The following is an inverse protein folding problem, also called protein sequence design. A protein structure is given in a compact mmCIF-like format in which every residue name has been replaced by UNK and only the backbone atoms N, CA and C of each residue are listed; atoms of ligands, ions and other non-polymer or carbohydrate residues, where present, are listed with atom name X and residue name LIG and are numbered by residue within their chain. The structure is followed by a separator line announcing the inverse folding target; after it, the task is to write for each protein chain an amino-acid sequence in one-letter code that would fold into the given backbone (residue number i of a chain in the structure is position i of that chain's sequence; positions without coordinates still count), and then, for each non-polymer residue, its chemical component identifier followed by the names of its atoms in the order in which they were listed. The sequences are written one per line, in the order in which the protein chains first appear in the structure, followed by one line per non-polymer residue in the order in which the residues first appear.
data_IF_785723686860
#
_entry.id   IF_785723686860
#
_cell.length_a   1.000
_cell.length_b   1.000
_cell.length_c   1.000
_cell.angle_alpha   90.00
_cell.angle_beta   90.00
_cell.angle_gamma   90.00
#
_symmetry.space_group_name_H-M   'P 1'
#
loop_
_entity.id
_entity.type
_entity.pdbx_description
1 polymer ?
#
# COMPACT_ATOMS: atom_id res chain seq x y z
N UNK A 1 -20.40 0.43 5.81
CA UNK A 1 -19.09 0.81 5.75
C UNK A 1 -18.25 0.93 6.82
N UNK A 2 -16.93 -0.21 6.40
CA UNK A 2 -15.90 -0.39 6.95
C UNK A 2 -15.49 0.39 7.74
N UNK A 3 -14.54 0.67 9.08
CA UNK A 3 -13.85 1.77 9.76
C UNK A 3 -12.85 1.89 8.93
N UNK A 4 -12.07 2.84 8.66
CA UNK A 4 -11.04 3.21 8.58
C UNK A 4 -9.98 2.15 9.29
N UNK A 5 -10.50 1.86 10.72
CA UNK A 5 -8.95 1.31 11.50
C UNK A 5 -9.43 -0.23 11.07
N UNK A 6 -10.32 -0.81 10.39
CA UNK A 6 -10.26 -2.05 10.44
C UNK A 6 -9.94 -2.49 8.70
N UNK A 7 -9.03 -1.61 8.56
CA UNK A 7 -8.45 -1.81 6.99
C UNK A 7 -6.91 -2.68 7.14
N UNK A 8 -6.25 -2.40 8.09
CA UNK A 8 -5.33 -3.55 8.29
C UNK A 8 -5.41 -4.90 8.45
N UNK A 9 -6.43 -4.86 9.13
CA UNK A 9 -7.22 -6.43 9.24
C UNK A 9 -7.95 -7.00 8.02
N UNK A 10 -8.46 -6.19 7.45
CA UNK A 10 -9.38 -6.79 5.99
C UNK A 10 -7.35 -7.27 5.43
N UNK A 11 -6.78 -6.31 5.16
CA UNK A 11 -5.55 -6.08 4.41
C UNK A 11 -4.88 -8.01 4.65
N UNK A 12 -4.84 -8.10 6.10
CA UNK A 12 -4.38 -9.50 7.30
C UNK A 12 -5.20 -10.63 6.99
N UNK A 13 -6.27 -10.58 6.98
CA UNK A 13 -7.51 -11.69 6.32
C UNK A 13 -7.03 -12.06 4.81
N UNK A 14 -6.85 -10.69 4.06
CA UNK A 14 -6.40 -11.47 2.90
C UNK A 14 -4.97 -12.04 2.28
N UNK A 15 -4.24 -11.55 2.96
CA UNK A 15 -2.75 -12.27 3.06
C UNK A 15 -2.85 -13.98 3.81
N UNK A 16 -3.74 -13.87 4.37
CA UNK A 16 -3.71 -15.26 5.60
C UNK A 16 -4.94 -16.08 4.64
N UNK A 17 -5.41 -15.67 3.60
CA UNK A 17 -6.06 -16.33 2.46
C UNK A 17 -5.07 -16.95 0.80
N UNK A 18 -3.51 -16.37 0.97
CA UNK A 18 -2.54 -16.40 0.38
C UNK A 18 -2.85 -15.16 -0.53
N UNK A 19 -3.53 -14.38 -0.66
CA UNK A 19 -3.97 -13.51 -1.59
C UNK A 19 -2.89 -12.43 -1.14
N UNK A 20 -2.57 -11.63 -2.24
CA UNK A 20 -1.38 -10.56 -2.15
C UNK A 20 -2.35 -9.14 -1.90
N UNK A 21 -3.64 -9.46 -0.94
CA UNK A 21 -4.11 -7.85 -0.35
C UNK A 21 -4.50 -6.83 -1.28
N UNK A 22 -4.31 -6.80 -2.65
CA UNK A 22 -4.16 -5.46 -3.74
C UNK A 22 -5.51 -4.58 -3.49
N UNK A 23 -6.69 -5.47 -3.42
CA UNK A 23 -8.23 -4.70 -3.06
C UNK A 23 -8.05 -3.98 -2.23
N UNK A 24 -7.96 -4.45 -1.45
CA UNK A 24 -8.15 -4.19 -0.19
C UNK A 24 -6.86 -3.10 0.28
N UNK A 25 -6.03 -3.10 0.05
CA UNK A 25 -4.88 -1.94 -0.10
C UNK A 25 -5.68 -0.83 -0.89
N UNK A 26 -5.97 -0.95 -2.12
CA UNK A 26 -6.08 0.05 -3.26
C UNK A 26 -7.41 0.86 -2.56
N UNK A 27 -8.68 -0.53 -2.03
CA UNK A 27 -9.74 0.08 -0.92
C UNK A 27 -9.53 1.86 -0.16
N UNK A 28 -8.23 0.97 0.70
CA UNK A 28 -7.72 1.74 2.09
C UNK A 28 -7.82 3.13 1.37
N UNK A 29 -6.85 3.20 0.61
CA UNK A 29 -6.14 3.93 0.00
C UNK A 29 -7.48 5.11 -0.72
N UNK A 30 -8.50 4.45 -1.37
CA UNK A 30 -9.60 5.08 -1.84
C UNK A 30 -10.80 5.59 -0.62
N UNK A 31 -10.67 5.13 0.70
CA UNK A 31 -11.57 5.69 1.50
C UNK A 31 -10.53 6.89 2.12
N UNK A 32 -9.27 6.96 2.42
CA UNK A 32 -8.44 8.29 2.59
C UNK A 32 -9.12 8.60 2.24
N UNK A 33 -8.52 9.17 0.67
CA UNK A 33 -8.78 9.97 -0.01
C UNK A 33 -9.91 10.40 -0.19
N UNK A 34 -11.31 9.54 0.23
CA UNK A 34 -12.53 10.01 0.04
C UNK A 34 -12.73 10.75 1.68
N UNK A 35 -12.29 10.44 2.61
CA UNK A 35 -12.46 11.08 3.44
C UNK A 35 -11.66 12.40 3.84
N UNK A 36 -10.72 12.33 3.19
CA UNK A 36 -9.80 14.35 2.75
C UNK A 36 -10.75 15.33 1.88
N UNK A 37 -11.37 14.69 0.96
CA UNK A 37 -12.01 15.39 0.01
C UNK A 37 -10.95 15.77 -1.19
N UNK A 38 -9.82 14.52 -0.92
CA UNK A 38 -9.09 14.36 -2.42
C UNK A 38 -9.39 13.70 -3.48
N UNK A 39 -10.39 14.04 -4.77
CA UNK A 39 -10.80 13.75 -5.85
C UNK A 39 -9.73 13.04 -6.64
N UNK A 40 -8.98 14.24 -6.90
CA UNK A 40 -7.67 14.29 -7.59
C UNK A 40 -7.19 12.74 -7.36
N UNK A 41 -6.99 12.58 -6.21
CA UNK A 41 -5.90 11.58 -5.53
C UNK A 41 -6.62 9.94 -6.16
N UNK A 42 -8.33 10.13 -5.75
CA UNK A 42 -8.83 9.16 -6.03
C UNK A 42 -8.59 8.83 -7.69
N UNK A 43 -8.92 9.95 -8.87
CA UNK A 43 -8.58 9.47 -9.61
C UNK A 43 -6.94 8.94 -10.17
N UNK A 44 -5.84 9.57 -9.72
CA UNK A 44 -4.60 9.00 -9.64
C UNK A 44 -4.65 7.24 -9.20
N UNK A 45 -5.42 7.24 -8.43
CA UNK A 45 -5.17 5.34 -7.48
C UNK A 45 -6.14 4.73 -9.23
N UNK A 46 -7.05 5.38 -9.35
CA UNK A 46 -7.70 4.56 -10.34
C UNK A 46 -6.88 4.27 -11.82
N UNK A 47 -5.71 5.17 -11.88
CA UNK A 47 -5.17 5.12 -13.11
C UNK A 47 -3.73 4.06 -12.94
N UNK A 48 -2.91 4.48 -12.23
CA UNK A 48 -1.80 3.85 -11.83
C UNK A 48 -2.47 2.48 -10.96
N UNK A 49 -3.16 2.32 -9.84
CA UNK A 49 -3.30 0.99 -9.05
C UNK A 49 -2.96 -0.37 -10.09
N UNK A 50 -3.76 -0.26 -11.33
CA UNK A 50 -3.58 -2.07 -11.86
C UNK A 50 -1.81 -1.51 -12.87
N UNK A 51 -0.92 -1.07 -13.21
CA UNK A 51 0.07 -1.03 -13.09
C UNK A 51 1.02 -1.24 -12.02
N UNK A 52 0.92 -0.59 -11.04
CA UNK A 52 1.49 -0.84 -9.85
C UNK A 52 1.41 -1.78 -9.03
N UNK A 53 0.38 -2.67 -8.48
CA UNK A 53 0.41 -3.80 -8.17
C UNK A 53 0.38 -5.06 -8.89
N UNK A 54 0.55 -5.02 -10.24
CA UNK A 54 1.21 -5.34 -10.76
C UNK A 54 2.53 -6.19 -10.87
N UNK A 55 3.12 -4.74 -10.84
CA UNK A 55 4.63 -4.79 -10.26
C UNK A 55 4.64 -5.39 -9.17
N UNK A 56 4.19 -5.13 -7.85
CA UNK A 56 4.24 -5.13 -6.36
C UNK A 56 4.20 -6.84 -6.47
N UNK A 57 2.84 -7.23 -7.50
CA UNK A 57 2.36 -8.31 -7.74
C UNK A 57 3.56 -9.92 -8.13
N UNK A 58 4.65 -9.37 -9.03
CA UNK A 58 5.70 -9.94 -9.46
C UNK A 58 6.85 -9.48 -8.63
N UNK A 59 7.06 -8.48 -7.84
CA UNK A 59 8.32 -8.78 -6.65
C UNK A 59 8.05 -9.42 -6.01
N UNK A 60 6.44 -9.67 -5.28
CA UNK A 60 6.78 -10.40 -4.02
C UNK A 60 6.25 -12.14 -4.81
N UNK A 61 5.76 -12.41 -6.09
CA UNK A 61 6.14 -13.71 -6.64
C UNK A 61 7.52 -14.28 -6.83
N UNK A 62 8.35 -13.50 -7.17
CA UNK A 62 9.90 -13.47 -7.12
C UNK A 62 10.47 -13.66 -6.05
N UNK A 63 10.06 -13.48 -4.91
CA UNK A 63 10.67 -13.48 -3.65
C UNK A 63 10.16 -14.76 -3.16
N UNK A 64 9.58 -15.45 -3.86
CA UNK A 64 9.17 -16.44 -3.13
C UNK A 64 9.39 -17.51 -2.07
N UNK A 65 10.88 -17.80 -1.76
CA UNK A 65 11.47 -18.19 -0.27
C UNK A 65 11.41 -17.03 0.91
N UNK A 66 11.21 -16.00 0.28
CA UNK A 66 11.21 -14.69 1.65
C UNK A 66 10.00 -14.60 2.44
N UNK A 67 8.81 -14.71 1.48
CA UNK A 67 7.15 -14.33 1.07
C UNK A 67 6.50 -13.97 2.40
N UNK A 68 6.97 -14.76 3.65
CA UNK A 68 6.10 -14.31 5.21
C UNK A 68 7.16 -13.19 5.79
N UNK A 69 7.49 -12.86 5.80
CA UNK A 69 8.66 -11.82 6.97
C UNK A 69 7.85 -10.45 6.03
N UNK A 70 8.10 -10.66 4.69
CA UNK A 70 8.00 -9.26 3.45
C UNK A 70 6.48 -9.31 3.44
N UNK A 71 5.53 -10.08 3.35
CA UNK A 71 4.06 -10.00 3.60
C UNK A 71 3.37 -9.68 4.59
N UNK A 72 4.45 -9.60 6.18
CA UNK A 72 3.93 -9.71 7.57
C UNK A 72 4.29 -8.00 7.25
N UNK A 73 5.20 -7.85 6.65
CA UNK A 73 6.17 -6.12 6.58
C UNK A 73 5.46 -5.38 6.02
N UNK A 74 4.48 -6.10 4.60
CA UNK A 74 3.03 -5.11 4.59
C UNK A 74 2.19 -4.47 5.24
N UNK A 75 1.10 -5.70 6.06
CA UNK A 75 0.59 -5.15 6.95
C UNK A 75 0.88 -4.34 8.19
N UNK A 76 2.51 -4.53 8.57
CA UNK A 76 2.97 -3.68 10.14
C UNK A 76 2.66 -1.80 9.24
N UNK A 77 3.32 -2.12 7.66
CA UNK A 77 3.25 -0.53 6.92
C UNK A 77 1.96 0.21 7.35
N UNK A 78 0.54 -0.51 7.43
CA UNK A 78 -0.30 -0.24 6.86
C UNK A 78 -0.95 0.71 8.90
N UNK A 79 -1.08 -0.19 9.77
CA UNK A 79 -1.29 0.23 10.88
C UNK A 79 -1.52 1.64 11.52
N UNK A 80 0.12 1.94 11.02
CA UNK A 80 0.62 3.42 11.36
C UNK A 80 -0.11 4.10 10.46
N UNK A 81 -0.79 4.10 9.47
CA UNK A 81 -1.87 5.04 9.24
C UNK A 81 -2.86 5.78 9.30
N UNK A 82 -4.04 3.94 9.71
CA UNK A 82 -4.82 3.99 10.29
C UNK A 82 -5.16 5.01 11.59
N UNK A 83 -4.76 4.67 12.38
CA UNK A 83 -4.38 5.09 13.62
C UNK A 83 -4.78 6.26 13.73
N UNK A 84 -3.36 7.60 13.33
CA UNK A 84 -3.25 8.89 13.49
C UNK A 84 -4.57 9.51 12.89
N UNK A 85 -5.19 9.04 11.51
CA UNK A 85 -6.72 9.18 11.06
C UNK A 85 -7.98 9.12 11.75
N UNK A 86 -7.66 7.67 12.37
CA UNK A 86 -8.63 7.67 13.16
C UNK A 86 -8.80 8.56 14.68
N UNK A 87 -7.91 9.01 15.11
CA UNK A 87 -7.21 9.57 16.20
C UNK A 87 -7.79 11.27 15.76
N UNK A 88 -8.61 11.36 14.28
CA UNK A 88 -8.35 13.15 14.15
C UNK A 88 -6.89 14.07 13.73
N UNK A 89 -5.46 13.30 13.96
CA UNK A 89 -4.50 14.07 14.14
C UNK A 89 -3.99 14.04 12.63
N UNK A 90 -4.52 15.11 11.73
CA UNK A 90 -4.21 15.75 10.87
C UNK A 90 -1.94 15.66 10.37
N UNK A 91 -1.69 15.83 11.44
CA UNK A 91 -0.44 16.11 11.13
C UNK A 91 0.32 14.97 11.02
N UNK A 92 0.17 14.13 12.32
CA UNK A 92 0.36 12.30 11.99
C UNK A 92 0.30 11.63 10.94
N UNK A 93 -0.94 11.90 10.37
CA UNK A 93 -1.53 11.50 9.35
C UNK A 93 -0.82 12.00 8.26
N UNK A 94 -0.56 12.97 8.01
CA UNK A 94 -0.05 13.37 6.70
C UNK A 94 1.38 12.69 6.90
N UNK A 95 2.30 13.12 7.69
CA UNK A 95 3.57 12.63 7.99
C UNK A 95 3.70 11.24 7.67
N UNK A 96 3.00 10.11 7.78
CA UNK A 96 3.20 8.86 7.80
C UNK A 96 2.63 8.28 6.77
N UNK A 97 1.39 8.94 6.07
CA UNK A 97 1.23 8.77 4.56
C UNK A 97 2.44 9.13 3.96
N UNK A 98 2.71 10.48 3.80
CA UNK A 98 4.32 10.52 3.14
C UNK A 98 5.21 9.90 3.11
N UNK A 99 5.58 9.56 4.45
CA UNK A 99 6.53 8.49 4.30
C UNK A 99 6.11 6.82 3.60
N UNK A 100 5.48 6.61 3.91
CA UNK A 100 4.48 5.51 2.99
C UNK A 100 4.64 5.48 0.97
N UNK A 101 4.07 6.51 1.07
CA UNK A 101 4.02 6.87 -0.63
C UNK A 101 5.64 6.88 -0.81
N UNK A 102 6.34 7.70 0.03
CA UNK A 102 8.00 7.82 -0.38
C UNK A 102 8.32 6.22 -0.27
N UNK A 103 8.22 5.42 0.37
CA UNK A 103 8.91 4.04 0.53
C UNK A 103 8.28 3.06 -0.63
N UNK A 104 7.10 3.32 -1.16
CA UNK A 104 6.28 2.48 -2.26
C UNK A 104 7.04 3.32 -3.77
N UNK A 105 7.03 4.29 -3.35
CA UNK A 105 8.23 4.45 -4.78
C UNK A 105 9.38 4.23 -5.07
N UNK A 106 10.28 4.35 -3.92
CA UNK A 106 11.50 3.89 -3.57
C UNK A 106 11.59 1.98 -4.20
N UNK A 107 10.97 1.19 -3.84
CA UNK A 107 10.08 -0.07 -4.24
C UNK A 107 10.07 -0.23 -5.60
N UNK A 108 9.09 0.64 -6.35
CA UNK A 108 9.23 0.54 -7.51
C UNK A 108 10.52 0.91 -8.38
N UNK A 109 10.67 1.89 -7.91
CA UNK A 109 12.04 2.47 -8.87
C UNK A 109 13.13 1.50 -8.66
N UNK A 110 13.31 0.55 -7.54
CA UNK A 110 14.51 -0.29 -7.11
C UNK A 110 14.47 -1.67 -7.94
N UNK A 111 12.66 -2.09 -8.08
CA UNK A 111 12.50 -3.17 -8.62
C UNK A 111 12.88 -3.10 -10.56
N UNK A 112 12.50 -2.14 -10.60
CA UNK A 112 12.84 -1.35 -12.14
C UNK A 112 14.51 -1.37 -12.30
N UNK A 113 15.52 -1.33 -11.34
CA UNK A 113 17.16 -1.34 -11.82
C UNK A 113 16.94 -2.90 -11.90
N UNK A 114 16.24 -3.29 -11.01
CA UNK A 114 16.56 -5.03 -10.91
C UNK A 114 16.06 -6.04 -12.07
N UNK A 115 14.92 -5.10 -12.87
CA UNK A 115 14.76 -5.85 -13.98
C UNK A 115 15.08 -5.43 -15.03
N UNK A 116 15.53 -4.38 -15.36
CA UNK A 116 16.82 -3.66 -16.41
C UNK A 116 18.03 -3.26 -16.19
N UNK A 117 19.35 -4.22 -15.77
CA UNK A 117 20.42 -3.82 -15.40
C UNK A 117 21.54 -3.37 -15.95
N UNK A 118 20.43 -2.78 -17.53
CA UNK A 118 21.65 -1.93 -18.27
C UNK A 118 21.33 -0.60 -18.37
N UNK A 119 20.73 0.12 -17.75
CA UNK A 119 20.22 1.40 -17.45
C UNK A 119 21.22 2.17 -16.37
N UNK A 120 22.54 1.64 -16.26
CA UNK A 120 23.39 2.60 -14.91
C UNK A 120 24.86 3.00 -16.18
#
# INVERSE_FOLDING_TARGET
MESIRNAPEALREAIGRDDLGRDEDIAFHDRVAMTAGNEKFRTLLKTIGNPIAQTITIGLQLGRQKSDSLRQRVIEEHRPIAEPIAAGDREAATTVMRYHLFQARAGLVDMHHHMNPQSA
#
